data_IF_140772472660
#
_entry.id   IF_140772472660
#
_cell.length_a   1.000
_cell.length_b   1.000
_cell.length_c   1.000
_cell.angle_alpha   90.00
_cell.angle_beta   90.00
_cell.angle_gamma   90.00
#
_symmetry.space_group_name_H-M   'P 1'
#
loop_
_entity.id
_entity.type
_entity.pdbx_description
1 polymer ?
#
# COMPACT_ATOMS: atom_id res chain seq x y z
N UNK A 1 7.56 -9.05 12.11
CA UNK A 1 7.22 -8.57 10.73
C UNK A 1 5.81 -9.15 10.36
N UNK A 2 5.26 -10.16 10.58
CA UNK A 2 4.09 -10.70 10.06
C UNK A 2 2.87 -9.64 10.03
N UNK A 3 2.97 -9.55 11.23
CA UNK A 3 1.73 -7.99 11.50
C UNK A 3 1.88 -7.31 10.41
N UNK A 4 2.93 -6.72 10.19
CA UNK A 4 3.21 -5.52 8.62
C UNK A 4 2.72 -6.02 7.62
N UNK A 5 3.40 -7.44 7.06
CA UNK A 5 2.49 -7.80 5.96
C UNK A 5 1.58 -8.15 5.90
N UNK A 6 0.92 -8.32 6.76
CA UNK A 6 -0.92 -8.91 7.07
C UNK A 6 -1.70 -7.09 7.02
N UNK A 7 -0.96 -6.34 7.59
CA UNK A 7 -1.72 -5.04 7.08
C UNK A 7 -1.77 -4.58 6.16
N UNK A 8 -0.59 -4.45 5.13
CA UNK A 8 -0.10 -4.52 3.58
C UNK A 8 -1.02 -5.05 2.56
N UNK A 9 -0.91 -6.65 3.07
CA UNK A 9 -1.79 -6.99 1.82
C UNK A 9 -3.34 -6.99 2.22
N UNK A 10 -3.65 -6.48 3.03
CA UNK A 10 -5.04 -6.60 3.42
C UNK A 10 -5.27 -4.85 2.98
N UNK A 11 -4.53 -3.78 2.64
CA UNK A 11 -4.47 -2.05 2.41
C UNK A 11 -4.72 -2.85 0.39
N UNK A 12 -3.68 -3.58 0.18
CA UNK A 12 -3.61 -3.89 -1.33
C UNK A 12 -4.85 -4.86 -1.91
N UNK A 13 -5.43 -5.77 -1.21
CA UNK A 13 -6.90 -6.39 -1.53
C UNK A 13 -8.02 -5.37 -1.40
N UNK A 14 -8.06 -4.58 -0.49
CA UNK A 14 -9.39 -3.43 -0.73
C UNK A 14 -8.90 -2.91 -1.74
N UNK A 15 -7.81 -2.38 -2.42
CA UNK A 15 -7.47 -1.29 -3.36
C UNK A 15 -7.19 -2.16 -4.59
N UNK A 16 -7.21 -3.39 -4.74
CA UNK A 16 -7.82 -4.58 -5.83
C UNK A 16 -9.08 -4.06 -5.88
N UNK A 17 -9.77 -4.29 -4.56
CA UNK A 17 -11.54 -4.29 -4.61
C UNK A 17 -12.20 -3.23 -5.57
N UNK A 18 -11.72 -2.26 -4.78
CA UNK A 18 -12.05 -0.80 -5.28
C UNK A 18 -11.48 -0.29 -7.05
N UNK A 19 -10.71 -0.59 -7.48
CA UNK A 19 -10.34 -0.59 -8.77
C UNK A 19 -10.98 -1.63 -9.56
N UNK A 20 -11.11 -2.85 -9.25
CA UNK A 20 -12.04 -3.56 -9.92
C UNK A 20 -13.59 -3.32 -9.79
N UNK A 21 -14.23 -2.61 -8.70
CA UNK A 21 -15.94 -1.46 -9.04
C UNK A 21 -15.64 -0.76 -9.45
N UNK A 22 -14.60 0.27 -9.35
CA UNK A 22 -15.04 1.63 -9.68
C UNK A 22 -13.92 1.56 -11.70
N UNK A 23 -13.88 1.01 -12.43
CA UNK A 23 -13.11 0.52 -13.42
C UNK A 23 -12.98 1.86 -13.99
N UNK A 24 -13.98 2.47 -14.53
CA UNK A 24 -14.59 4.02 -15.14
C UNK A 24 -14.85 4.33 -14.57
N UNK A 25 -14.35 5.21 -13.22
CA UNK A 25 -14.16 6.03 -12.20
C UNK A 25 -12.72 6.37 -12.34
N UNK A 26 -11.80 7.06 -12.83
CA UNK A 26 -10.32 7.17 -13.03
C UNK A 26 -10.45 7.91 -11.72
N UNK A 27 -11.28 8.92 -11.35
CA UNK A 27 -11.08 10.26 -10.37
C UNK A 27 -10.87 9.18 -9.00
N UNK A 28 -12.15 8.13 -8.86
CA UNK A 28 -12.16 7.47 -7.90
C UNK A 28 -11.12 6.32 -7.88
N UNK A 29 -10.42 5.79 -9.06
CA UNK A 29 -9.29 4.66 -8.47
C UNK A 29 -7.90 6.07 -8.54
N UNK A 30 -7.99 6.61 -8.74
CA UNK A 30 -6.35 7.48 -8.39
C UNK A 30 -6.64 7.63 -6.66
N UNK A 31 -8.15 8.35 -5.98
CA UNK A 31 -8.30 8.48 -4.42
C UNK A 31 -8.16 7.18 -3.74
N UNK A 32 -8.37 5.94 -4.31
CA UNK A 32 -8.20 4.77 -3.72
C UNK A 32 -6.56 4.44 -3.57
N UNK A 33 -6.12 4.52 -4.77
CA UNK A 33 -4.57 4.71 -4.83
C UNK A 33 -3.44 5.57 -4.04
N UNK A 34 -4.09 6.96 -3.82
CA UNK A 34 -3.17 8.13 -2.88
C UNK A 34 -3.35 7.45 -1.36
N UNK A 35 -4.55 7.05 -0.93
CA UNK A 35 -5.40 6.54 0.14
C UNK A 35 -4.35 5.42 0.88
N UNK A 36 -4.38 4.64 -0.02
CA UNK A 36 -3.79 3.67 0.04
C UNK A 36 -2.20 3.27 0.50
N UNK A 37 -1.52 4.99 -0.71
CA UNK A 37 0.06 4.90 0.17
C UNK A 37 -0.10 5.61 1.42
N UNK A 38 -0.96 6.42 1.27
CA UNK A 38 -0.73 7.14 2.91
C UNK A 38 -0.94 6.55 3.92
N UNK A 39 -2.11 5.14 3.88
CA UNK A 39 -2.06 4.69 4.94
C UNK A 39 -0.59 3.85 5.16
N UNK A 40 0.08 3.07 4.25
CA UNK A 40 1.13 2.34 4.45
C UNK A 40 2.09 3.31 4.89
N UNK A 41 2.15 4.49 4.32
CA UNK A 41 3.02 5.45 5.33
C UNK A 41 2.73 5.45 6.50
N UNK A 42 1.73 6.07 6.74
CA UNK A 42 1.18 6.23 8.18
C UNK A 42 1.83 5.16 9.35
N UNK A 43 1.32 3.46 8.67
CA UNK A 43 1.93 2.71 9.73
C UNK A 43 3.56 2.39 9.17
N UNK A 44 4.45 2.80 8.83
CA UNK A 44 5.76 2.99 8.55
C UNK A 44 6.15 4.18 9.78
N UNK A 45 5.67 5.60 9.61
CA UNK A 45 6.41 6.22 10.49
C UNK A 45 5.86 6.37 11.95
N UNK A 46 5.14 5.42 12.12
CA UNK A 46 5.25 5.12 13.81
C UNK A 46 6.04 4.12 14.61
N UNK A 47 6.73 3.52 13.16
CA UNK A 47 7.59 2.38 13.54
C UNK A 47 9.36 2.96 12.70
N UNK A 48 9.23 4.07 12.41
CA UNK A 48 10.54 4.57 12.13
C UNK A 48 11.48 5.26 13.12
N UNK A 49 12.20 4.11 13.24
CA UNK A 49 13.37 4.14 14.91
C UNK A 49 14.53 4.33 13.87
N UNK A 50 14.58 4.63 12.46
CA UNK A 50 16.41 4.24 12.50
C UNK A 50 16.99 3.08 12.41
N UNK A 51 16.55 2.09 13.37
CA UNK A 51 16.73 0.99 13.37
C UNK A 51 16.88 -0.27 12.38
N UNK A 52 17.07 -1.33 12.21
CA UNK A 52 17.07 -2.92 11.84
C UNK A 52 15.79 -3.16 11.29
N UNK A 53 15.00 -2.76 12.20
CA UNK A 53 13.59 -3.20 11.96
C UNK A 53 13.14 -2.22 11.14
N UNK A 54 13.10 -1.40 11.38
CA UNK A 54 12.48 0.04 10.56
C UNK A 54 13.20 0.08 8.66
N UNK A 55 14.57 -0.16 8.75
CA UNK A 55 14.68 -0.81 7.46
C UNK A 55 14.13 -1.90 6.71
N UNK A 56 13.83 -2.99 7.61
CA UNK A 56 13.21 -3.84 6.97
C UNK A 56 11.85 -3.76 6.67
N UNK A 57 11.45 -2.96 7.80
CA UNK A 57 9.85 -2.40 7.60
C UNK A 57 9.44 -0.95 6.28
N UNK A 58 10.62 -0.98 6.28
CA UNK A 58 10.73 0.07 4.50
C UNK A 58 11.16 -0.50 3.62
N UNK A 59 11.32 -1.30 3.44
CA UNK A 59 11.71 -2.28 1.98
C UNK A 59 10.18 -2.94 1.84
N UNK A 60 9.63 -3.74 2.93
CA UNK A 60 8.28 -4.48 3.08
C UNK A 60 7.46 -3.39 2.35
N UNK A 61 7.21 -1.91 3.08
CA UNK A 61 6.39 -0.87 2.74
C UNK A 61 7.07 -0.97 1.02
N UNK A 62 7.64 -0.48 1.04
CA UNK A 62 8.59 -0.81 -0.86
C UNK A 62 7.93 -1.51 -1.96
N UNK A 63 8.03 -2.86 -1.42
CA UNK A 63 7.44 -4.09 -2.10
C UNK A 63 5.98 -3.93 -2.43
N UNK A 64 5.48 -3.67 -1.23
CA UNK A 64 3.86 -3.17 -1.41
C UNK A 64 3.59 -1.99 -2.68
N UNK A 65 3.79 -0.63 -2.28
CA UNK A 65 3.80 0.00 -2.88
C UNK A 65 4.03 -0.10 -4.43
N UNK A 66 5.26 -0.94 -5.07
CA UNK A 66 5.33 -1.37 -5.95
C UNK A 66 3.90 -2.06 -6.31
N UNK A 67 4.08 -3.18 -5.54
CA UNK A 67 2.59 -4.15 -6.18
C UNK A 67 1.29 -2.96 -6.47
N UNK A 68 0.86 -2.42 -5.33
CA UNK A 68 -0.09 -1.22 -5.39
C UNK A 68 -0.22 -0.53 -6.57
N UNK A 69 1.47 0.08 -7.25
CA UNK A 69 1.45 0.66 -8.36
C UNK A 69 1.35 0.06 -9.31
N UNK A 70 2.08 -1.59 -9.53
CA UNK A 70 1.48 -2.28 -10.59
C UNK A 70 -0.43 -2.27 -10.86
N UNK A 71 -1.51 -2.77 -9.85
CA UNK A 71 -2.47 -2.77 -9.94
C UNK A 71 -3.39 -1.69 -10.46
N UNK A 72 -2.73 -0.29 -10.25
CA UNK A 72 -3.14 0.76 -10.42
C UNK A 72 -3.16 1.10 -11.83
N UNK A 73 -1.69 0.58 -12.45
CA UNK A 73 -1.77 1.07 -13.85
C UNK A 73 -2.14 -0.04 -14.81
N UNK A 74 -2.50 -1.01 -13.82
CA UNK A 74 -2.94 -2.03 -15.05
C UNK A 74 -2.12 -3.20 -15.40
N UNK A 75 -0.83 -3.74 -15.00
CA UNK A 75 0.27 -3.86 -15.51
C UNK A 75 1.01 -5.19 -14.32
#
# INVERSE_FOLDING_TARGET
MDYFKNRFEGILERFRFSVRMYREDKVHCEQCYQESLGEMESLFNRHDCHDSFSKRLMDCKNSYQRRLKKVYLGI
#
